data_IF_614455088002
#
_entry.id   IF_614455088002
#
_cell.length_a   1.000
_cell.length_b   1.000
_cell.length_c   1.000
_cell.angle_alpha   90.00
_cell.angle_beta   90.00
_cell.angle_gamma   90.00
#
_symmetry.space_group_name_H-M   'P 1'
#
loop_
_entity.id
_entity.type
_entity.pdbx_description
1 polymer ?
#
# COMPACT_ATOMS: atom_id res chain seq x y z
N UNK A 1 1.80 -21.22 10.14
CA UNK A 1 0.63 -21.00 9.28
C UNK A 1 -0.81 -22.23 9.59
N UNK A 2 -1.77 -21.30 10.36
CA UNK A 2 -3.04 -21.88 11.18
C UNK A 2 -4.44 -21.58 10.42
N UNK A 3 -4.79 -22.39 10.65
CA UNK A 3 -6.38 -22.06 10.23
C UNK A 3 -6.41 -22.32 8.95
N UNK A 4 -7.68 -21.81 8.20
CA UNK A 4 -7.75 -21.37 6.93
C UNK A 4 -6.86 -19.94 6.06
N UNK A 5 -5.68 -20.56 5.68
CA UNK A 5 -5.39 -19.43 4.89
C UNK A 5 -4.45 -20.02 3.34
N UNK A 6 -5.43 -19.83 2.33
CA UNK A 6 -4.63 -20.38 1.07
C UNK A 6 -3.22 -19.69 0.44
N UNK A 7 -2.87 -21.07 0.05
CA UNK A 7 -1.72 -20.44 -1.01
C UNK A 7 -1.34 -19.28 -1.46
N UNK A 8 -2.27 -19.26 -2.20
CA UNK A 8 -2.59 -18.23 -3.10
C UNK A 8 -2.31 -16.57 -2.44
N UNK A 9 -2.81 -16.76 -0.89
CA UNK A 9 -2.74 -15.17 -0.34
C UNK A 9 -1.39 -14.84 0.59
N UNK A 10 -0.68 -15.86 0.47
CA UNK A 10 0.41 -16.38 1.60
C UNK A 10 0.95 -14.51 0.77
N UNK A 11 1.76 -13.68 1.83
CA UNK A 11 2.01 -12.68 1.82
C UNK A 11 3.57 -12.66 1.88
N UNK A 12 4.14 -13.50 2.10
CA UNK A 12 5.85 -14.26 1.15
C UNK A 12 6.01 -15.78 1.60
N UNK A 13 6.80 -16.14 0.92
CA UNK A 13 7.21 -17.42 0.79
C UNK A 13 7.15 -18.25 2.02
N UNK A 14 6.67 -19.22 1.95
CA UNK A 14 6.26 -19.98 3.43
C UNK A 14 7.35 -20.65 3.80
N UNK A 15 7.86 -21.29 3.11
CA UNK A 15 9.42 -21.91 3.21
C UNK A 15 10.67 -20.36 2.84
N UNK A 16 10.92 -19.33 3.78
CA UNK A 16 11.58 -18.27 3.15
C UNK A 16 13.24 -18.78 3.73
N UNK A 17 14.20 -18.92 2.36
CA UNK A 17 15.29 -19.25 2.44
C UNK A 17 15.96 -18.29 2.14
N UNK A 18 16.90 -17.81 2.86
CA UNK A 18 17.85 -16.39 3.17
C UNK A 18 19.31 -17.02 3.49
N UNK A 19 19.95 -16.26 2.45
CA UNK A 19 21.74 -15.84 3.07
C UNK A 19 22.08 -14.43 3.12
N UNK A 20 23.70 -14.45 3.76
CA UNK A 20 23.98 -13.08 4.32
C UNK A 20 23.87 -12.51 2.63
N UNK A 21 23.94 -11.36 2.69
CA UNK A 21 24.24 -10.28 1.01
C UNK A 21 22.91 -10.67 0.72
N UNK A 22 21.57 -11.00 0.59
CA UNK A 22 20.72 -11.32 -0.20
C UNK A 22 19.74 -10.06 -0.07
N UNK A 23 19.65 -9.48 -1.43
CA UNK A 23 18.59 -8.27 -1.50
C UNK A 23 17.06 -8.50 -1.32
N UNK A 24 16.48 -7.92 -0.23
CA UNK A 24 15.15 -8.30 0.52
C UNK A 24 14.23 -6.95 0.67
N UNK A 25 12.80 -7.15 0.39
CA UNK A 25 12.30 -5.80 0.29
C UNK A 25 11.24 -6.26 1.46
N UNK A 26 11.15 -5.36 2.39
CA UNK A 26 9.93 -5.69 3.91
C UNK A 26 8.69 -5.93 2.77
N UNK A 27 7.64 -6.52 3.53
CA UNK A 27 6.24 -7.06 2.83
C UNK A 27 5.54 -6.61 3.99
N UNK A 28 5.77 -5.50 5.16
CA UNK A 28 4.78 -4.89 6.26
C UNK A 28 5.25 -3.79 6.38
N UNK A 29 4.65 -2.92 6.94
CA UNK A 29 4.88 -1.47 7.65
C UNK A 29 4.96 -2.04 9.05
N UNK A 30 6.85 -1.20 9.65
CA UNK A 30 7.07 -1.58 11.32
C UNK A 30 6.08 -1.06 11.87
N UNK A 31 5.22 -2.18 12.45
CA UNK A 31 3.97 -1.56 13.97
C UNK A 31 4.78 -1.08 14.84
N UNK A 32 6.49 -1.07 15.36
CA UNK A 32 6.94 -0.27 16.07
C UNK A 32 6.73 1.36 16.28
N UNK A 33 6.84 1.82 17.21
CA UNK A 33 6.86 3.46 17.47
C UNK A 33 7.87 4.21 16.44
N UNK A 34 9.07 3.03 16.39
CA UNK A 34 10.36 3.63 15.63
C UNK A 34 10.15 4.11 14.21
N UNK A 35 9.44 3.13 13.50
CA UNK A 35 8.43 3.17 12.18
C UNK A 35 10.18 2.92 11.05
N UNK A 36 10.73 1.78 11.74
CA UNK A 36 12.25 1.41 10.84
C UNK A 36 12.00 1.57 9.20
N UNK A 37 11.06 0.55 9.25
CA UNK A 37 10.89 0.37 7.63
C UNK A 37 9.58 0.46 7.35
N UNK A 38 9.38 0.89 6.16
CA UNK A 38 7.44 0.72 5.41
C UNK A 38 7.64 -0.47 4.51
N UNK A 39 6.38 -1.26 3.98
CA UNK A 39 6.42 -1.76 3.06
C UNK A 39 6.70 -1.11 1.11
N UNK A 40 7.89 -2.22 0.95
CA UNK A 40 8.84 -2.24 -0.53
C UNK A 40 9.99 -1.28 -0.17
N UNK A 41 10.40 -1.08 1.32
CA UNK A 41 11.42 -1.09 1.43
C UNK A 41 12.93 -1.73 0.98
N UNK A 42 13.39 -1.52 0.47
CA UNK A 42 14.73 -2.77 -0.33
C UNK A 42 15.74 -2.44 1.08
N UNK A 43 16.48 -3.46 1.39
CA UNK A 43 17.77 -3.69 2.07
C UNK A 43 18.76 -5.28 1.51
N UNK A 44 20.04 -5.14 1.92
CA UNK A 44 20.47 -6.57 2.39
C UNK A 44 20.62 -7.32 3.22
N UNK A 45 20.66 -8.33 3.61
CA UNK A 45 20.76 -8.77 4.68
C UNK A 45 22.34 -8.88 5.37
N UNK A 46 22.63 -8.35 6.54
CA UNK A 46 24.11 -8.29 7.01
C UNK A 46 24.06 -9.42 8.06
N UNK A 47 23.04 -9.90 9.02
CA UNK A 47 23.42 -10.85 9.72
C UNK A 47 22.41 -11.70 9.80
N UNK A 48 22.28 -13.10 9.87
CA UNK A 48 21.54 -14.12 9.89
C UNK A 48 21.95 -15.12 11.38
N UNK A 49 21.34 -14.97 12.54
CA UNK A 49 21.30 -15.83 13.24
C UNK A 49 20.13 -16.62 13.76
N UNK A 50 19.97 -17.74 15.19
CA UNK A 50 19.30 -18.25 14.97
C UNK A 50 17.32 -17.86 14.75
N UNK A 51 17.33 -16.60 15.65
CA UNK A 51 16.02 -15.96 15.30
C UNK A 51 16.19 -14.43 15.57
N UNK A 52 17.55 -14.36 14.62
CA UNK A 52 17.65 -12.94 14.26
C UNK A 52 17.89 -12.62 12.72
N UNK A 53 17.52 -11.72 12.22
CA UNK A 53 17.50 -10.93 10.64
C UNK A 53 18.02 -9.86 11.13
N UNK A 54 19.41 -9.21 10.42
CA UNK A 54 19.26 -8.36 10.11
C UNK A 54 19.58 -7.48 8.71
N UNK A 55 18.96 -6.37 8.69
CA UNK A 55 18.77 -5.62 7.41
C UNK A 55 19.49 -4.82 7.22
N UNK A 56 20.14 -4.16 6.35
CA UNK A 56 20.48 -2.96 6.19
C UNK A 56 20.13 -2.31 4.50
N UNK A 57 19.21 -0.98 4.89
CA UNK A 57 19.30 -0.31 3.55
C UNK A 57 20.24 0.85 3.63
N UNK A 58 20.03 0.87 1.65
CA UNK A 58 20.66 2.01 1.99
C UNK A 58 20.99 3.47 2.64
N UNK A 59 19.59 4.16 3.10
CA UNK A 59 19.11 5.04 3.08
C UNK A 59 19.55 4.91 5.00
N UNK A 60 19.79 4.22 5.81
CA UNK A 60 19.96 3.98 7.05
C UNK A 60 20.90 3.95 7.45
N UNK A 61 20.95 5.11 8.50
CA UNK A 61 22.74 4.63 9.32
C UNK A 61 22.81 3.44 9.89
N UNK A 62 21.93 2.87 10.36
CA UNK A 62 21.96 1.76 11.48
C UNK A 62 21.27 0.59 10.89
N UNK A 63 21.68 -0.97 11.27
CA UNK A 63 21.04 -2.20 10.72
C UNK A 63 19.86 -2.73 11.50
N UNK A 64 18.75 -2.79 10.90
CA UNK A 64 17.86 -3.32 10.71
C UNK A 64 17.07 -4.28 11.72
N UNK A 65 17.16 -4.28 13.18
CA UNK A 65 16.45 -5.77 13.57
C UNK A 65 15.15 -6.01 12.74
N UNK A 66 15.06 -7.80 12.07
CA UNK A 66 13.21 -8.42 11.42
C UNK A 66 13.23 -9.05 12.10
N UNK A 67 11.84 -9.13 13.06
CA UNK A 67 11.11 -9.79 13.62
C UNK A 67 10.32 -10.48 13.15
N UNK A 68 9.59 -11.95 12.87
CA UNK A 68 8.65 -12.41 12.60
C UNK A 68 7.16 -11.69 12.87
N UNK A 69 6.19 -11.84 11.72
CA UNK A 69 4.76 -10.95 12.08
C UNK A 69 4.04 -11.77 11.66
N UNK A 70 2.83 -11.54 12.14
CA UNK A 70 1.41 -12.50 12.02
C UNK A 70 0.60 -11.39 10.89
N UNK A 71 0.21 -12.28 9.97
CA UNK A 71 -0.88 -11.57 9.11
C UNK A 71 -2.18 -12.53 9.35
N UNK A 72 -3.54 -12.01 9.75
CA UNK A 72 -4.51 -12.70 9.79
C UNK A 72 -5.63 -12.71 8.64
N UNK A 73 -6.11 -13.75 8.13
CA UNK A 73 -6.98 -14.61 7.12
C UNK A 73 -8.05 -13.67 7.88
N UNK A 74 -9.42 -12.53 7.46
CA UNK A 74 -10.37 -12.47 7.88
C UNK A 74 -11.63 -11.94 6.89
N UNK A 75 -12.75 -13.25 7.15
CA UNK A 75 -13.86 -13.39 6.41
C UNK A 75 -15.35 -12.36 7.51
N UNK A 76 -15.38 -11.78 6.81
CA UNK A 76 -16.73 -11.41 7.16
C UNK A 76 -17.98 -11.43 6.43
N UNK A 77 -18.81 -11.51 7.68
CA UNK A 77 -20.10 -12.05 7.28
C UNK A 77 -21.16 -11.19 7.60
N UNK A 78 -22.22 -10.70 7.01
CA UNK A 78 -23.19 -9.91 7.27
C UNK A 78 -24.61 -10.73 7.71
N UNK A 79 -24.70 -10.15 9.71
CA UNK A 79 -25.91 -10.56 9.79
C UNK A 79 -27.54 -10.39 9.88
N UNK A 80 -27.86 -11.30 9.14
CA UNK A 80 -29.37 -11.20 8.48
C UNK A 80 -30.48 -10.55 9.57
N UNK A 81 -29.87 -10.49 10.73
CA UNK A 81 -31.16 -9.57 11.27
C UNK A 81 -31.03 -8.04 11.97
N UNK A 82 -29.49 -7.88 11.85
CA UNK A 82 -29.00 -6.94 12.76
C UNK A 82 -28.58 -6.03 11.67
N UNK A 83 -28.10 -6.66 10.47
CA UNK A 83 -27.57 -6.19 9.19
C UNK A 83 -25.76 -5.97 9.45
N UNK A 84 -25.54 -5.67 10.62
CA UNK A 84 -24.10 -5.52 10.85
C UNK A 84 -23.20 -6.67 10.17
N UNK A 85 -21.84 -6.02 10.30
CA UNK A 85 -21.04 -6.63 9.37
C UNK A 85 -20.01 -7.18 10.36
N UNK A 86 -19.79 -8.49 11.01
CA UNK A 86 -18.59 -9.25 12.02
C UNK A 86 -17.76 -9.53 11.06
N UNK A 87 -16.69 -9.74 11.95
CA UNK A 87 -15.16 -10.03 11.34
C UNK A 87 -14.85 -11.07 12.17
N UNK A 88 -14.63 -12.12 11.37
CA UNK A 88 -13.89 -13.20 11.76
C UNK A 88 -12.56 -13.97 11.29
N UNK A 89 -11.17 -13.93 12.25
CA UNK A 89 -10.61 -14.58 12.05
C UNK A 89 -10.17 -15.83 11.76
N UNK A 90 -10.36 -16.21 10.51
CA UNK A 90 -10.12 -17.97 9.90
C UNK A 90 -9.04 -18.16 9.40
N UNK A 91 -7.74 -17.56 10.14
CA UNK A 91 -6.41 -17.97 9.71
C UNK A 91 -5.44 -17.30 10.12
N UNK A 92 -4.18 -17.89 10.69
CA UNK A 92 -2.78 -16.96 10.71
C UNK A 92 -1.67 -17.61 10.15
N UNK A 93 -1.52 -16.16 9.75
CA UNK A 93 0.25 -16.53 8.65
C UNK A 93 1.36 -15.63 9.48
N UNK A 94 2.52 -16.53 10.31
CA UNK A 94 3.54 -16.05 10.81
C UNK A 94 4.82 -16.44 10.14
N UNK A 95 5.06 -15.19 9.60
CA UNK A 95 6.53 -15.49 8.74
C UNK A 95 7.91 -13.78 9.17
N UNK A 96 8.58 -14.08 8.91
CA UNK A 96 9.83 -12.48 9.09
C UNK A 96 8.82 -11.79 7.08
N UNK A 97 9.02 -10.38 7.69
CA UNK A 97 8.22 -9.53 6.34
C UNK A 97 9.17 -9.59 5.25
N UNK A 98 9.36 -10.21 4.74
CA UNK A 98 11.05 -10.02 3.62
C UNK A 98 10.30 -11.22 2.76
N UNK A 99 11.22 -10.82 1.54
CA UNK A 99 10.93 -10.96 0.35
C UNK A 99 11.82 -10.98 -0.55
N UNK A 100 12.51 -11.97 -1.36
CA UNK A 100 13.27 -11.95 -2.17
C UNK A 100 13.24 -10.68 -3.11
N UNK A 101 14.15 -9.94 -3.53
CA UNK A 101 13.77 -8.79 -4.48
C UNK A 101 15.15 -8.08 -5.55
N UNK A 102 15.75 -9.25 -5.79
CA UNK A 102 16.49 -9.17 -7.37
C UNK A 102 15.54 -8.96 -8.25
N UNK A 103 14.36 -9.26 -8.47
CA UNK A 103 13.29 -9.08 -9.62
C UNK A 103 11.57 -9.03 -8.19
N UNK A 104 11.04 -8.06 -9.04
CA UNK A 104 9.42 -7.62 -8.44
C UNK A 104 8.69 -7.46 -9.60
N UNK A 105 7.24 -8.02 -9.70
CA UNK A 105 6.38 -7.55 -10.50
C UNK A 105 6.07 -6.20 -10.70
N UNK A 106 6.06 -5.62 -11.89
CA UNK A 106 5.73 -4.15 -12.24
C UNK A 106 4.45 -3.73 -11.38
N UNK A 107 3.53 -4.54 -11.01
CA UNK A 107 2.42 -4.21 -9.70
C UNK A 107 3.21 -4.06 -8.40
N UNK A 108 3.89 -4.80 -8.25
CA UNK A 108 5.06 -4.98 -6.57
C UNK A 108 5.74 -3.41 -6.63
N UNK A 109 5.85 -3.03 -8.04
CA UNK A 109 6.92 -1.82 -7.88
C UNK A 109 5.85 -0.91 -7.88
N UNK A 110 4.96 -0.56 -7.82
CA UNK A 110 4.30 0.47 -7.52
C UNK A 110 4.32 1.48 -6.38
N UNK A 111 4.31 2.85 -6.23
CA UNK A 111 4.55 3.43 -5.24
C UNK A 111 5.95 3.55 -4.52
N UNK A 112 6.97 2.43 -5.47
CA UNK A 112 8.56 2.21 -4.76
C UNK A 112 8.71 3.39 -6.19
N UNK A 113 10.39 3.77 -5.58
CA UNK A 113 11.16 4.61 -6.50
C UNK A 113 12.64 3.98 -6.33
N UNK A 114 13.19 3.90 -7.71
CA UNK A 114 14.66 3.14 -7.78
C UNK A 114 15.74 3.63 -8.24
N UNK A 115 16.89 4.03 -8.02
CA UNK A 115 17.96 4.74 -8.60
C UNK A 115 18.15 4.33 -9.64
N UNK A 116 18.25 2.37 -9.99
CA UNK A 116 18.53 1.83 -11.12
C UNK A 116 17.78 0.42 -11.06
N UNK A 117 17.23 0.54 -12.38
CA UNK A 117 16.52 -0.70 -12.88
C UNK A 117 16.25 -1.22 -13.87
N UNK A 118 16.77 -2.62 -13.95
CA UNK A 118 16.30 -3.55 -15.45
C UNK A 118 14.94 -3.45 -15.48
N UNK A 119 14.32 -3.52 -16.93
CA UNK A 119 12.85 -3.44 -16.62
C UNK A 119 12.35 -4.34 -18.37
N UNK A 120 12.04 -5.48 -17.87
CA UNK A 120 11.25 -6.27 -18.85
C UNK A 120 10.08 -5.88 -18.82
N UNK A 121 9.27 -5.02 -19.65
CA UNK A 121 8.00 -4.83 -19.77
C UNK A 121 7.07 -5.15 -21.44
N UNK A 122 7.72 -6.22 -21.75
CA UNK A 122 7.19 -6.98 -23.34
C UNK A 122 6.11 -7.75 -22.86
N UNK A 123 5.63 -8.31 -21.82
CA UNK A 123 4.65 -9.05 -21.20
C UNK A 123 4.14 -8.08 -20.63
N UNK A 124 3.94 -6.82 -20.88
CA UNK A 124 3.14 -5.62 -19.99
C UNK A 124 1.31 -5.93 -20.59
N UNK A 125 0.61 -6.40 -20.29
CA UNK A 125 -0.84 -6.62 -20.91
C UNK A 125 -1.75 -5.85 -19.69
N UNK A 126 -1.49 -5.17 -19.35
CA UNK A 126 -3.21 -3.94 -18.73
C UNK A 126 -2.34 -2.71 -18.48
N UNK A 127 -3.45 -1.65 -19.44
CA UNK A 127 -3.37 0.09 -19.42
C UNK A 127 -2.37 0.20 -18.36
N UNK A 128 -1.89 1.14 -18.63
CA UNK A 128 -0.92 2.09 -18.21
C UNK A 128 0.49 1.41 -17.16
N UNK A 129 0.69 0.15 -17.38
CA UNK A 129 1.71 -0.89 -16.82
C UNK A 129 3.23 -0.87 -17.28
N UNK A 130 3.11 -0.42 -18.37
CA UNK A 130 4.11 0.39 -18.55
C UNK A 130 4.52 1.44 -18.23
N UNK A 131 4.19 2.27 -18.26
CA UNK A 131 4.48 3.81 -17.42
C UNK A 131 4.46 3.53 -15.90
N UNK A 132 3.59 2.70 -15.61
CA UNK A 132 4.58 2.42 -14.07
C UNK A 132 5.45 2.11 -13.76
N UNK A 133 5.85 1.12 -14.93
CA UNK A 133 7.41 0.28 -15.16
C UNK A 133 7.89 1.35 -15.03
N UNK A 134 8.42 2.31 -16.22
CA UNK A 134 9.24 3.70 -16.53
C UNK A 134 9.40 4.39 -15.36
N UNK A 135 7.97 5.11 -15.04
CA UNK A 135 8.09 6.03 -13.69
C UNK A 135 8.83 5.18 -12.32
N UNK A 136 9.28 4.18 -11.98
CA UNK A 136 9.74 3.59 -11.33
C UNK A 136 11.20 4.19 -11.03
N UNK A 137 11.90 4.49 -11.88
CA UNK A 137 13.02 5.07 -12.19
C UNK A 137 13.57 6.74 -12.16
N UNK A 138 14.34 7.15 -11.52
CA UNK A 138 14.87 8.68 -11.26
C UNK A 138 15.10 9.28 -12.59
N UNK A 139 15.74 8.45 -13.03
CA UNK A 139 16.32 8.95 -14.35
C UNK A 139 16.68 8.04 -15.54
N UNK A 140 16.87 8.54 -16.64
CA UNK A 140 16.74 7.73 -18.10
C UNK A 140 18.34 6.92 -17.97
N UNK A 141 19.36 7.57 -16.87
CA UNK A 141 20.29 6.96 -17.11
C UNK A 141 20.64 5.46 -16.14
N UNK A 142 19.58 5.67 -15.29
CA UNK A 142 19.19 4.49 -14.68
C UNK A 142 18.31 3.25 -14.71
N UNK A 143 18.03 3.97 -16.01
CA UNK A 143 17.23 2.66 -16.65
C UNK A 143 17.74 2.04 -18.01
N UNK A 144 17.48 0.18 -17.76
CA UNK A 144 17.67 -0.44 -18.63
C UNK A 144 16.59 -1.40 -19.48
N UNK A 145 16.45 -1.00 -20.62
CA UNK A 145 15.14 -1.93 -21.04
C UNK A 145 15.42 -3.19 -21.71
N UNK A 146 15.03 -4.38 -20.92
CA UNK A 146 15.48 -5.80 -21.24
C UNK A 146 15.07 -6.29 -23.04
N UNK A 147 14.07 -5.28 -23.27
CA UNK A 147 13.79 -5.39 -25.04
C UNK A 147 13.00 -4.41 -24.91
N UNK A 148 12.85 -3.82 -26.53
CA UNK A 148 12.33 -3.07 -26.78
C UNK A 148 10.88 -2.70 -26.43
N UNK A 149 10.00 -1.75 -26.28
CA UNK A 149 9.47 -1.14 -26.19
C UNK A 149 8.23 -1.11 -26.80
N UNK A 150 7.23 -2.02 -27.13
CA UNK A 150 6.51 -1.82 -28.83
C UNK A 150 5.32 -0.78 -28.35
N UNK A 151 4.62 0.08 -29.53
CA UNK A 151 4.11 0.72 -29.37
C UNK A 151 2.82 0.31 -28.79
N UNK A 152 2.23 -1.12 -29.45
CA UNK A 152 1.01 -1.38 -28.99
C UNK A 152 0.91 -1.98 -27.56
N UNK A 153 2.09 -1.82 -26.87
CA UNK A 153 2.72 -2.20 -24.96
C UNK A 153 1.92 -0.73 -24.12
N UNK A 154 2.50 0.56 -25.33
CA UNK A 154 2.23 1.58 -24.41
C UNK A 154 0.23 1.84 -24.65
N UNK A 155 -0.39 1.49 -23.62
CA UNK A 155 -1.78 1.39 -23.72
C UNK A 155 -2.46 2.35 -22.47
N UNK A 156 -2.68 3.41 -23.11
CA UNK A 156 -3.54 4.43 -22.43
C UNK A 156 -5.00 4.25 -22.06
N UNK A 157 -5.91 4.03 -20.76
CA UNK A 157 -7.69 3.79 -20.77
C UNK A 157 -8.21 5.72 -21.60
N UNK A 158 -9.01 5.34 -22.44
CA UNK A 158 -9.73 6.21 -22.90
C UNK A 158 -10.39 7.09 -21.96
N UNK A 159 -11.10 6.54 -21.32
CA UNK A 159 -11.67 7.26 -19.95
C UNK A 159 -10.76 8.19 -19.19
N UNK A 160 -9.61 7.51 -18.98
CA UNK A 160 -8.75 8.72 -18.17
C UNK A 160 -7.47 9.59 -18.97
N UNK A 161 -7.65 9.44 -20.05
CA UNK A 161 -7.38 10.34 -21.61
C UNK A 161 -8.07 12.01 -21.11
N UNK A 162 -9.98 11.08 -21.64
CA UNK A 162 -10.75 12.30 -21.87
C UNK A 162 -11.20 13.39 -20.68
N UNK A 163 -10.91 12.34 -18.90
CA UNK A 163 -10.46 12.87 -17.80
C UNK A 163 -9.53 14.02 -17.86
N UNK A 164 -8.56 13.70 -18.21
CA UNK A 164 -7.54 14.36 -17.70
C UNK A 164 -7.16 15.47 -19.43
N UNK A 165 -8.05 15.67 -20.00
CA UNK A 165 -8.22 16.49 -21.10
C UNK A 165 -9.42 17.40 -20.69
N UNK A 166 -10.35 17.07 -20.48
CA UNK A 166 -11.34 17.76 -19.35
C UNK A 166 -10.95 18.44 -18.21
N UNK A 167 -9.58 18.08 -17.38
CA UNK A 167 -9.59 19.00 -16.26
C UNK A 167 -8.22 19.87 -16.47
N UNK A 168 -7.77 19.49 -17.87
CA UNK A 168 -6.78 20.04 -18.15
C UNK A 168 -7.38 21.26 -18.88
N UNK A 169 -8.95 21.09 -19.76
CA UNK A 169 -9.22 22.74 -20.06
C UNK A 169 -10.37 23.52 -19.20
N UNK A 170 -10.71 23.05 -18.21
CA UNK A 170 -10.99 23.40 -17.20
C UNK A 170 -10.18 23.33 -15.83
N UNK A 171 -8.93 24.22 -15.50
CA UNK A 171 -8.48 25.15 -14.60
C UNK A 171 -9.16 25.55 -13.30
N UNK A 172 -9.33 25.60 -11.88
CA UNK A 172 -9.61 25.51 -11.09
C UNK A 172 -9.05 26.89 -11.20
N UNK A 173 -10.19 28.61 -11.46
CA UNK A 173 -9.66 30.03 -10.63
C UNK A 173 -9.13 29.77 -9.32
N UNK A 174 -8.21 30.83 -9.22
CA UNK A 174 -8.13 31.25 -7.63
C UNK A 174 -8.75 31.34 -6.85
N UNK A 175 -10.32 32.35 -7.88
CA UNK A 175 -11.28 32.12 -6.48
C UNK A 175 -12.41 30.55 -6.73
N UNK A 176 -12.21 29.98 -6.86
CA UNK A 176 -13.09 28.88 -6.84
C UNK A 176 -11.79 28.23 -5.79
N UNK A 177 -10.41 28.15 -5.71
CA UNK A 177 -9.58 27.42 -4.87
C UNK A 177 -9.39 28.30 -3.82
N UNK A 178 -9.96 29.70 -3.83
CA UNK A 178 -10.20 30.04 -2.00
C UNK A 178 -11.77 29.48 -1.69
N UNK A 179 -12.51 30.12 -2.16
CA UNK A 179 -13.90 29.43 -1.83
C UNK A 179 -13.87 28.12 -1.26
N UNK A 180 -13.05 26.74 -2.49
CA UNK A 180 -12.98 25.60 -1.65
C UNK A 180 -12.10 25.34 -0.15
N UNK A 181 -11.27 26.20 -0.61
CA UNK A 181 -10.51 26.51 1.04
C UNK A 181 -11.23 26.69 2.08
N UNK A 182 -12.18 27.81 1.80
CA UNK A 182 -13.05 28.55 3.10
C UNK A 182 -14.15 27.65 3.40
N UNK A 183 -14.63 26.36 2.71
CA UNK A 183 -15.47 25.47 2.71
C UNK A 183 -15.13 24.15 3.53
N UNK A 184 -13.89 23.50 2.78
CA UNK A 184 -13.02 22.67 3.48
C UNK A 184 -12.84 23.39 5.22
N UNK A 185 -12.36 24.68 5.18
CA UNK A 185 -11.61 24.83 6.71
C UNK A 185 -13.61 25.03 7.28
N UNK A 186 -14.33 25.27 7.11
CA UNK A 186 -15.71 24.96 7.82
C UNK A 186 -15.99 23.71 8.41
N UNK A 187 -16.03 22.82 7.30
CA UNK A 187 -16.05 21.49 7.18
C UNK A 187 -14.90 20.76 8.68
N UNK A 188 -13.89 21.08 8.55
CA UNK A 188 -13.06 20.70 9.40
C UNK A 188 -13.33 21.12 10.73
N UNK A 189 -13.89 22.42 10.78
CA UNK A 189 -14.23 23.22 12.26
C UNK A 189 -15.70 22.37 12.71
N UNK A 190 -16.80 22.04 11.81
CA UNK A 190 -17.75 21.20 11.99
C UNK A 190 -17.48 19.29 12.82
N UNK A 191 -16.63 19.39 12.11
CA UNK A 191 -15.73 17.85 12.54
C UNK A 191 -15.54 17.95 14.17
N UNK A 192 -15.02 18.94 14.39
CA UNK A 192 -14.13 18.99 15.58
C UNK A 192 -15.77 20.03 16.65
N UNK A 193 -16.75 20.27 16.47
CA UNK A 193 -17.96 20.27 16.93
C UNK A 193 -19.11 19.10 16.97
N UNK A 194 -18.69 17.70 16.99
CA UNK A 194 -19.54 16.50 16.51
C UNK A 194 -20.97 16.97 17.99
N UNK A 195 -21.78 17.07 17.83
CA UNK A 195 -23.01 17.68 18.22
C UNK A 195 -23.69 16.14 18.33
N UNK A 196 -23.86 15.41 17.58
CA UNK A 196 -24.35 14.17 17.49
C UNK A 196 -24.75 13.54 18.79
N UNK A 197 -23.69 13.62 19.54
CA UNK A 197 -23.70 12.62 21.29
C UNK A 197 -24.93 13.24 21.73
N UNK A 198 -25.02 14.76 21.75
CA UNK A 198 -25.85 15.50 21.97
C UNK A 198 -27.19 15.33 21.71
N UNK A 199 -27.13 15.57 20.40
CA UNK A 199 -28.56 15.39 19.30
C UNK A 199 -29.23 13.92 19.98
N UNK A 200 -28.30 13.05 19.88
CA UNK A 200 -29.15 11.15 20.30
C UNK A 200 -29.69 11.33 21.51
N UNK A 201 -28.46 12.54 23.11
CA UNK A 201 -29.22 12.46 23.77
C UNK A 201 -30.66 12.95 24.03
N UNK A 202 -30.42 14.10 23.41
CA UNK A 202 -31.83 15.00 23.32
C UNK A 202 -33.16 14.33 22.68
N UNK A 203 -32.35 13.71 21.98
CA UNK A 203 -33.90 12.68 20.78
C UNK A 203 -34.22 11.42 21.96
N UNK A 204 -33.77 11.06 22.90
CA UNK A 204 -34.34 9.60 23.76
C UNK A 204 -34.39 10.61 25.14
N UNK A 205 -34.35 11.95 25.38
CA UNK A 205 -35.06 12.69 26.19
C UNK A 205 -36.22 13.28 25.77
N UNK A 206 -36.47 14.09 24.76
CA UNK A 206 -37.98 13.85 24.17
C UNK A 206 -38.73 12.99 23.69
N UNK A 207 -38.20 11.56 23.44
CA UNK A 207 -38.90 10.25 23.40
C UNK A 207 -40.21 9.94 25.14
N UNK A 208 -39.03 10.06 25.93
CA UNK A 208 -38.96 10.23 27.56
C UNK A 208 -40.25 11.09 28.10
N UNK A 209 -40.15 12.53 27.30
CA UNK A 209 -41.20 13.07 27.60
C UNK A 209 -42.62 12.90 27.02
N UNK A 210 -43.00 12.08 25.80
CA UNK A 210 -43.62 11.67 25.36
C UNK A 210 -44.54 10.46 25.39
N UNK A 211 -44.21 10.14 26.90
CA UNK A 211 -44.71 9.37 27.68
C UNK A 211 -45.64 9.86 28.52
#
# INVERSE_FOLDING_TARGET
IEGDYPQHNYPTAEKLTLKKGAQVMFMRNDSSAEKLYFNGKIGKIVHIEKQRISVKCSEDETEIPVEPVTWENIKYTLDAETKEITAEVIGRFTQYPLRLAWAITIHKSQGLTFERAIIDANAAFAHGQVYVALSRCKSFEGMVLMTPIAQSAVKTDAAVAEFAAHAGKNPPTLEQLNSAKVLYQQDLLLECFDFQSLAVSLGKLSGLLRN
#
